data_IF_846331705238
#
_entry.id   IF_846331705238
#
_cell.length_a   1.000
_cell.length_b   1.000
_cell.length_c   1.000
_cell.angle_alpha   90.00
_cell.angle_beta   90.00
_cell.angle_gamma   90.00
#
_symmetry.space_group_name_H-M   'P 1'
#
loop_
_entity.id
_entity.type
_entity.pdbx_description
1 polymer ?
#
# COMPACT_ATOMS: atom_id res chain seq x y z
N UNK A 1 5.15 -12.89 7.56
CA UNK A 1 5.83 -12.12 8.47
C UNK A 1 7.51 -11.91 8.29
N UNK A 2 8.33 -12.55 7.88
CA UNK A 2 9.62 -12.29 7.70
C UNK A 2 10.24 -11.41 6.19
N UNK A 3 8.89 -11.34 5.59
CA UNK A 3 9.28 -10.35 4.39
C UNK A 3 9.05 -9.04 4.54
N UNK A 4 8.48 -8.06 5.77
CA UNK A 4 8.27 -7.30 6.00
C UNK A 4 9.55 -6.77 7.10
N UNK A 5 10.54 -7.93 7.36
CA UNK A 5 11.57 -7.50 8.11
C UNK A 5 12.59 -6.81 7.67
N UNK A 6 12.73 -7.02 6.37
CA UNK A 6 13.69 -6.36 5.72
C UNK A 6 13.46 -4.91 4.89
N UNK A 7 12.44 -4.50 5.05
CA UNK A 7 12.06 -2.97 4.93
C UNK A 7 11.69 -2.30 6.44
N UNK A 8 11.41 -2.82 7.66
CA UNK A 8 11.74 -2.27 8.62
C UNK A 8 13.14 -2.46 8.98
N UNK A 9 13.81 -2.79 8.82
CA UNK A 9 15.09 -2.52 9.02
C UNK A 9 15.61 -1.65 8.09
N UNK A 10 15.25 -1.42 6.88
CA UNK A 10 15.95 -0.29 5.76
C UNK A 10 15.35 0.97 6.61
N UNK A 11 14.27 1.07 6.86
CA UNK A 11 13.64 2.52 7.54
C UNK A 11 14.44 3.21 8.94
N UNK A 12 14.69 2.14 9.84
CA UNK A 12 15.33 1.75 11.16
C UNK A 12 16.81 2.32 10.53
N UNK A 13 17.55 2.09 9.96
CA UNK A 13 18.65 2.55 8.94
C UNK A 13 18.73 3.79 8.80
N UNK A 14 18.14 3.94 7.59
CA UNK A 14 17.66 5.39 7.28
C UNK A 14 17.05 6.53 8.61
N UNK A 15 16.36 6.04 9.38
CA UNK A 15 16.24 6.51 10.77
C UNK A 15 17.41 7.58 11.55
N UNK A 16 18.07 6.25 11.65
CA UNK A 16 19.15 6.31 12.82
C UNK A 16 20.15 7.33 12.33
N UNK A 17 20.96 7.22 11.10
CA UNK A 17 21.61 8.00 10.27
C UNK A 17 20.79 9.06 10.03
N UNK A 18 19.75 9.36 9.99
CA UNK A 18 18.61 10.85 9.66
C UNK A 18 19.26 11.46 10.75
N UNK A 19 18.66 11.11 11.92
CA UNK A 19 19.08 11.37 13.72
C UNK A 19 20.36 12.02 13.46
N UNK A 20 21.62 10.99 13.27
CA UNK A 20 22.71 11.45 13.84
C UNK A 20 23.55 12.67 13.07
N UNK A 21 22.83 12.22 11.72
CA UNK A 21 22.95 13.80 10.98
C UNK A 21 22.38 15.21 11.60
N UNK A 22 21.13 15.17 12.04
CA UNK A 22 20.22 16.33 12.40
C UNK A 22 20.97 16.42 13.64
N UNK A 23 21.54 15.81 14.95
CA UNK A 23 22.55 15.60 15.72
C UNK A 23 23.67 16.58 15.95
N UNK A 24 24.26 15.79 14.63
CA UNK A 24 25.46 16.93 14.70
C UNK A 24 24.99 18.35 14.22
N UNK A 25 24.13 18.49 13.12
CA UNK A 25 23.69 19.82 12.89
C UNK A 25 23.58 20.50 14.10
N UNK A 26 22.47 20.30 14.62
CA UNK A 26 22.17 21.11 16.04
C UNK A 26 23.43 21.29 17.45
N UNK A 27 24.27 20.22 17.70
CA UNK A 27 24.69 20.21 18.63
C UNK A 27 26.44 20.68 18.55
N UNK A 28 27.32 20.45 16.71
CA UNK A 28 28.13 21.23 16.01
C UNK A 28 27.65 21.93 14.92
N UNK A 29 27.06 22.58 14.90
CA UNK A 29 26.63 23.79 13.63
C UNK A 29 28.01 23.80 12.97
N UNK A 30 28.97 24.76 13.97
CA UNK A 30 30.24 25.36 13.51
C UNK A 30 30.76 24.03 13.26
N UNK A 31 31.21 23.32 13.46
CA UNK A 31 31.93 21.64 12.91
C UNK A 31 31.42 21.83 11.30
N UNK A 32 29.99 21.85 11.12
CA UNK A 32 29.52 20.70 9.90
C UNK A 32 30.10 22.36 9.03
N UNK A 33 29.67 22.97 9.17
CA UNK A 33 29.72 24.69 8.31
C UNK A 33 31.51 24.51 8.38
N UNK A 34 31.85 24.54 9.15
CA UNK A 34 33.23 24.65 9.05
C UNK A 34 34.25 23.76 7.95
N UNK A 35 33.59 22.36 7.80
CA UNK A 35 33.74 21.15 6.76
C UNK A 35 33.35 21.52 5.62
N UNK A 36 31.90 22.54 5.68
CA UNK A 36 31.38 22.43 4.07
C UNK A 36 31.97 23.90 3.63
N UNK A 37 32.79 24.42 4.03
CA UNK A 37 33.56 26.00 4.08
C UNK A 37 32.46 27.10 3.43
N UNK A 38 31.29 27.04 4.44
CA UNK A 38 30.36 27.84 4.26
C UNK A 38 30.08 28.36 5.68
N UNK A 39 29.60 29.72 6.52
CA UNK A 39 28.88 30.49 7.37
C UNK A 39 27.73 30.12 7.80
N UNK A 40 26.77 29.10 7.20
CA UNK A 40 25.44 29.02 7.33
C UNK A 40 24.88 28.20 8.64
N UNK A 41 25.04 29.04 9.73
CA UNK A 41 24.79 27.80 11.25
C UNK A 41 23.87 27.91 11.12
N UNK A 42 22.12 28.98 10.94
CA UNK A 42 21.08 28.22 11.03
C UNK A 42 20.37 27.55 10.30
N UNK A 43 20.92 27.60 8.47
CA UNK A 43 20.40 26.94 7.71
C UNK A 43 20.63 25.33 8.08
N UNK A 44 22.08 25.05 8.62
CA UNK A 44 22.43 23.79 8.81
C UNK A 44 21.27 23.35 10.04
N UNK A 45 21.04 24.33 11.24
CA UNK A 45 20.11 23.77 12.47
C UNK A 45 18.19 23.58 11.54
N UNK A 46 18.15 24.66 10.42
CA UNK A 46 16.75 24.25 10.03
C UNK A 46 16.94 22.68 9.07
N UNK A 47 17.77 22.69 8.52
CA UNK A 47 17.68 21.56 7.56
C UNK A 47 17.70 20.40 8.93
N UNK A 48 18.64 20.42 9.98
CA UNK A 48 18.54 19.15 11.22
C UNK A 48 17.07 19.06 11.83
N UNK A 49 16.69 20.39 11.89
CA UNK A 49 14.84 20.12 12.24
C UNK A 49 13.97 19.13 11.12
N UNK A 50 14.66 19.61 9.81
CA UNK A 50 13.90 18.69 9.00
C UNK A 50 14.07 17.08 8.90
N UNK A 51 15.34 17.16 9.12
CA UNK A 51 15.92 15.50 9.24
C UNK A 51 15.08 14.27 10.72
N UNK A 52 14.77 15.51 11.33
CA UNK A 52 14.94 14.86 12.76
C UNK A 52 13.37 14.51 12.50
N UNK A 53 12.52 15.61 11.96
CA UNK A 53 11.34 15.06 11.49
C UNK A 53 10.98 13.84 10.80
N UNK A 54 12.21 13.86 9.98
CA UNK A 54 11.67 12.66 8.62
C UNK A 54 12.29 11.58 9.34
N UNK A 55 12.95 11.68 10.14
CA UNK A 55 13.64 10.54 10.97
C UNK A 55 13.07 9.92 12.05
N UNK A 56 11.76 10.60 13.00
CA UNK A 56 11.12 10.36 13.38
C UNK A 56 9.75 9.78 12.45
N UNK A 57 8.98 10.75 11.45
CA UNK A 57 8.25 9.58 10.40
C UNK A 57 8.91 8.52 10.36
N UNK A 58 9.98 8.09 10.16
CA UNK A 58 10.50 6.67 9.26
C UNK A 58 10.88 5.71 10.70
N UNK A 59 10.77 6.00 11.96
CA UNK A 59 10.71 5.47 13.53
C UNK A 59 9.41 4.41 13.38
N UNK A 60 8.69 5.57 13.19
CA UNK A 60 6.62 5.90 13.35
C UNK A 60 6.39 4.45 12.41
N UNK A 61 6.92 4.65 11.14
CA UNK A 61 6.32 3.48 10.15
C UNK A 61 7.48 2.46 10.29
N UNK A 62 8.50 2.25 10.62
CA UNK A 62 8.91 1.03 11.27
C UNK A 62 8.49 0.04 12.84
N UNK A 63 8.27 1.01 13.28
CA UNK A 63 7.18 0.09 14.53
C UNK A 63 5.63 -0.07 14.71
N UNK A 64 5.38 0.83 13.60
CA UNK A 64 3.43 0.31 13.31
C UNK A 64 3.23 -1.27 12.79
N UNK A 65 2.45 -2.20 13.58
CA UNK A 65 2.07 -2.94 13.31
C UNK A 65 2.04 -3.54 11.69
N UNK A 66 0.92 -2.54 11.25
CA UNK A 66 0.67 -2.94 9.08
C UNK A 66 1.83 -1.65 8.67
N UNK A 67 2.89 -2.06 8.26
CA UNK A 67 3.41 -1.09 7.08
C UNK A 67 2.97 -0.73 6.30
N UNK A 68 2.23 0.50 6.32
CA UNK A 68 2.14 1.29 4.68
C UNK A 68 3.16 1.47 4.02
N UNK A 69 3.22 0.49 2.96
CA UNK A 69 4.25 0.43 1.90
C UNK A 69 4.49 1.90 1.14
N UNK A 70 2.79 2.40 0.91
CA UNK A 70 3.10 3.50 0.14
C UNK A 70 3.46 4.60 0.66
N UNK A 71 4.51 4.82 2.57
CA UNK A 71 4.71 6.08 3.36
C UNK A 71 5.85 5.65 2.55
N UNK A 72 6.68 4.59 3.10
CA UNK A 72 8.11 3.83 2.36
C UNK A 72 8.52 4.40 1.26
N UNK A 73 7.59 4.39 0.15
CA UNK A 73 7.57 4.46 -1.55
C UNK A 73 7.96 5.94 -1.24
N UNK A 74 7.37 7.14 -0.50
CA UNK A 74 7.14 8.27 -0.58
C UNK A 74 8.76 8.59 0.53
N UNK A 75 9.20 8.23 1.18
CA UNK A 75 10.51 8.04 1.90
C UNK A 75 11.58 7.98 1.19
N UNK A 76 11.87 6.93 0.17
CA UNK A 76 12.13 6.92 -0.86
C UNK A 76 12.60 7.75 -1.98
N UNK A 77 11.81 8.10 -2.05
CA UNK A 77 11.26 9.60 -2.94
C UNK A 77 12.35 10.85 -2.80
N UNK A 78 11.58 10.87 -1.14
CA UNK A 78 12.55 12.47 -0.43
C UNK A 78 13.63 11.70 -0.70
N UNK A 79 14.32 10.53 -0.45
CA UNK A 79 16.05 10.19 -0.22
C UNK A 79 16.36 10.25 -1.45
N UNK A 80 15.60 9.82 -2.92
CA UNK A 80 16.33 10.46 -3.78
C UNK A 80 15.93 12.13 -4.27
N UNK A 81 15.65 12.55 -4.13
CA UNK A 81 15.40 13.72 -4.50
C UNK A 81 16.82 14.76 -3.41
N UNK A 82 16.93 14.40 -2.47
CA UNK A 82 17.98 14.63 -1.89
C UNK A 82 19.36 14.07 -2.32
N UNK A 83 19.33 13.39 -2.78
CA UNK A 83 20.65 13.21 -4.11
C UNK A 83 20.71 13.44 -4.81
N UNK A 84 19.47 13.96 -5.62
CA UNK A 84 19.59 14.74 -7.32
C UNK A 84 19.77 16.13 -6.29
N UNK A 85 19.31 16.57 -5.40
CA UNK A 85 19.41 17.98 -4.57
C UNK A 85 21.08 18.32 -4.88
N UNK A 86 21.50 17.25 -3.71
CA UNK A 86 23.27 17.32 -3.91
C UNK A 86 23.93 16.92 -5.58
N UNK A 87 23.35 16.26 -6.08
CA UNK A 87 24.20 16.59 -7.69
C UNK A 87 24.02 18.09 -8.24
N UNK A 88 22.51 18.49 -7.98
CA UNK A 88 22.60 19.72 -8.46
C UNK A 88 23.46 21.44 -7.93
N UNK A 89 23.86 20.97 -6.78
CA UNK A 89 23.87 21.48 -5.72
C UNK A 89 25.63 21.39 -6.55
N UNK A 90 26.23 20.57 -6.34
CA UNK A 90 28.31 19.90 -6.66
C UNK A 90 27.91 20.51 -8.30
N UNK A 91 27.00 20.70 -9.07
CA UNK A 91 27.07 20.76 -10.71
C UNK A 91 27.24 22.54 -10.84
N UNK A 92 26.27 22.42 -10.40
CA UNK A 92 25.58 24.40 -10.51
C UNK A 92 26.64 25.04 -9.69
N UNK A 93 26.96 25.03 -8.58
CA UNK A 93 27.69 25.74 -7.70
C UNK A 93 28.82 24.78 -6.89
N UNK A 94 29.76 24.36 -7.89
CA UNK A 94 30.77 23.53 -7.44
C UNK A 94 31.89 24.39 -6.70
N UNK A 95 32.22 25.86 -6.83
CA UNK A 95 32.90 26.85 -5.42
C UNK A 95 32.15 27.16 -4.38
N UNK A 96 30.71 26.95 -4.39
CA UNK A 96 30.44 27.29 -2.88
C UNK A 96 30.76 26.03 -1.59
N UNK A 97 31.23 24.90 -2.00
CA UNK A 97 31.67 24.31 -0.74
C UNK A 97 32.78 23.86 -0.85
N UNK A 98 34.00 23.99 0.26
CA UNK A 98 35.56 23.69 0.06
C UNK A 98 34.82 22.08 -0.18
N UNK A 99 36.60 21.76 -1.01
CA UNK A 99 36.97 20.38 -0.99
C UNK A 99 36.51 19.26 0.20
N UNK A 100 36.35 19.68 1.12
CA UNK A 100 36.22 18.87 2.56
C UNK A 100 34.56 19.01 2.19
N UNK A 101 33.70 19.93 2.07
CA UNK A 101 32.87 19.72 1.98
C UNK A 101 32.05 19.17 0.61
N UNK A 102 32.37 19.39 -0.42
CA UNK A 102 32.51 18.50 -1.63
C UNK A 102 32.58 16.77 -1.60
N UNK A 103 33.76 16.59 -0.71
CA UNK A 103 33.44 14.90 -0.43
C UNK A 103 32.27 14.46 0.78
N UNK A 104 31.96 15.39 1.47
CA UNK A 104 31.11 15.06 2.64
C UNK A 104 29.76 15.29 2.01
N UNK A 105 29.45 16.15 1.14
CA UNK A 105 28.27 16.24 0.26
C UNK A 105 27.91 15.01 -0.19
N UNK A 106 29.21 14.42 -1.18
CA UNK A 106 29.47 12.91 -2.09
C UNK A 106 28.99 11.90 -1.14
N UNK A 107 29.57 11.48 -0.55
CA UNK A 107 29.04 10.58 1.40
C UNK A 107 27.76 10.72 1.50
N UNK A 108 27.52 11.72 2.13
CA UNK A 108 26.21 11.53 2.59
C UNK A 108 25.07 11.11 1.58
N UNK A 109 25.04 11.58 0.55
CA UNK A 109 24.22 11.54 -0.91
C UNK A 109 24.78 9.84 -1.42
N UNK A 110 25.96 9.38 -1.31
CA UNK A 110 25.88 7.74 -1.51
C UNK A 110 24.72 7.18 -0.09
N UNK A 111 25.26 7.58 1.12
CA UNK A 111 24.08 6.63 1.74
C UNK A 111 22.92 6.63 1.90
N UNK A 112 22.43 7.98 1.62
CA UNK A 112 21.26 8.45 1.42
C UNK A 112 20.54 7.31 -0.04
N UNK A 113 21.04 7.41 -0.67
CA UNK A 113 21.11 6.61 -2.09
C UNK A 113 21.35 5.37 -1.82
N UNK A 114 22.16 4.48 -1.17
CA UNK A 114 21.49 3.12 -0.85
C UNK A 114 20.50 2.89 -0.19
N UNK A 115 20.40 3.67 1.05
CA UNK A 115 18.88 3.77 1.77
C UNK A 115 17.38 4.04 0.57
N UNK A 116 17.07 4.71 -0.05
CA UNK A 116 16.74 4.90 -0.93
C UNK A 116 16.57 3.18 -1.93
N UNK A 117 17.34 2.64 -2.60
CA UNK A 117 17.36 1.56 -3.47
C UNK A 117 17.24 0.19 -2.17
N UNK A 118 17.59 0.55 -1.29
CA UNK A 118 17.83 -0.63 -0.58
C UNK A 118 15.88 -0.62 0.20
N UNK A 119 15.08 0.83 0.90
CA UNK A 119 13.72 0.80 0.63
C UNK A 119 12.92 -0.05 -0.35
N UNK A 120 12.96 0.61 -1.89
CA UNK A 120 12.61 0.23 -2.73
C UNK A 120 12.63 -0.89 -3.07
N UNK A 121 13.87 -1.90 -3.18
CA UNK A 121 13.91 -3.11 -2.94
C UNK A 121 13.46 -4.04 -2.05
N UNK A 122 13.24 -3.72 -0.52
CA UNK A 122 12.27 -4.27 0.57
C UNK A 122 10.76 -3.99 -0.05
N UNK A 123 10.39 -2.83 -0.29
CA UNK A 123 9.36 -2.65 -0.83
C UNK A 123 8.47 -3.75 -1.38
N UNK A 124 9.48 -3.87 -2.70
CA UNK A 124 9.04 -5.31 -3.40
C UNK A 124 9.01 -6.75 -2.79
N UNK A 125 9.73 -6.35 -2.23
CA UNK A 125 10.10 -8.04 -1.35
C UNK A 125 9.27 -8.39 -0.71
N UNK A 126 8.54 -7.10 0.14
CA UNK A 126 7.38 -7.07 1.68
C UNK A 126 6.12 -7.67 0.52
N UNK A 127 5.52 -7.07 -0.94
CA UNK A 127 4.46 -7.81 -1.18
C UNK A 127 4.98 -9.58 -2.26
N UNK A 128 6.18 -9.56 -1.90
CA UNK A 128 5.91 -10.70 -3.12
C UNK A 128 5.86 -12.24 -2.29
N UNK A 129 5.02 -13.11 -3.17
CA UNK A 129 4.70 -14.23 -2.16
C UNK A 129 5.73 -15.28 -3.11
N UNK A 130 6.89 -15.89 -2.01
CA UNK A 130 7.77 -17.46 -1.47
C UNK A 130 7.49 -18.01 -3.05
N UNK A 131 8.47 -18.35 -3.96
CA UNK A 131 8.27 -19.13 -5.41
C UNK A 131 7.90 -19.18 -6.32
N UNK A 132 6.69 -18.45 -6.22
CA UNK A 132 6.00 -17.73 -7.17
C UNK A 132 6.35 -16.70 -8.04
N UNK A 133 6.79 -15.10 -7.47
CA UNK A 133 7.22 -14.49 -8.24
C UNK A 133 5.93 -13.71 -8.59
N UNK A 134 4.74 -14.08 -7.79
CA UNK A 134 3.54 -13.43 -8.14
C UNK A 134 3.51 -12.16 -6.74
N UNK A 135 2.50 -10.94 -6.50
CA UNK A 135 2.79 -10.24 -5.50
C UNK A 135 1.14 -10.17 -5.02
N UNK A 136 1.07 -10.55 -3.76
CA UNK A 136 0.19 -10.18 -3.19
C UNK A 136 0.45 -9.12 -1.86
N UNK A 137 -1.31 -8.58 -2.29
CA UNK A 137 -1.78 -7.80 -1.04
C UNK A 137 -3.21 -8.06 -1.03
N UNK A 138 -3.68 -7.90 0.48
CA UNK A 138 -4.77 -8.40 1.11
C UNK A 138 -4.86 -7.48 2.31
N UNK A 139 -6.42 -7.36 2.33
CA UNK A 139 -7.29 -6.22 3.48
C UNK A 139 -7.89 -6.78 4.02
N UNK A 140 -8.03 -7.07 5.71
CA UNK A 140 -8.99 -7.76 6.31
C UNK A 140 -10.20 -6.71 7.26
N UNK A 141 -11.30 -6.89 6.84
CA UNK A 141 -11.97 -5.32 7.86
C UNK A 141 -12.54 -6.26 9.10
N UNK A 142 -12.80 -6.34 10.36
CA UNK A 142 -13.79 -6.58 10.92
C UNK A 142 -14.79 -5.61 11.02
N UNK A 143 -16.24 -6.96 10.88
CA UNK A 143 -17.26 -6.41 10.92
C UNK A 143 -18.37 -6.96 11.87
N UNK A 144 -19.54 -6.08 12.50
CA UNK A 144 -19.86 -6.74 13.12
C UNK A 144 -21.49 -7.44 12.65
N UNK A 145 -21.54 -7.47 11.07
CA UNK A 145 -22.73 -8.32 10.58
C UNK A 145 -22.10 -10.01 10.43
N UNK A 146 -22.98 -10.82 10.99
CA UNK A 146 -23.06 -12.29 10.64
C UNK A 146 -22.61 -12.69 9.57
N UNK A 147 -21.35 -13.35 9.55
CA UNK A 147 -20.79 -14.14 8.45
C UNK A 147 -21.76 -15.02 7.42
N UNK A 148 -23.05 -15.03 7.58
CA UNK A 148 -23.60 -15.82 6.67
C UNK A 148 -24.38 -14.70 5.93
N UNK A 149 -25.28 -13.37 7.04
CA UNK A 149 -25.82 -12.61 6.61
C UNK A 149 -24.85 -11.45 5.34
N UNK A 150 -23.77 -11.01 5.61
CA UNK A 150 -22.42 -10.73 5.25
C UNK A 150 -21.86 -11.37 3.62
N UNK A 151 -21.64 -12.69 3.71
CA UNK A 151 -21.85 -13.90 2.36
C UNK A 151 -22.52 -13.36 1.68
N UNK A 152 -24.31 -14.05 1.91
CA UNK A 152 -24.81 -13.00 0.67
C UNK A 152 -24.80 -12.02 -0.08
N UNK A 153 -24.39 -10.81 0.94
CA UNK A 153 -23.80 -9.43 0.32
C UNK A 153 -22.45 -10.31 -0.78
N UNK A 154 -21.63 -10.26 -0.16
CA UNK A 154 -20.44 -10.64 -0.62
C UNK A 154 -20.27 -11.26 -1.79
N UNK A 155 -21.57 -12.46 -2.52
CA UNK A 155 -21.54 -13.77 -2.92
C UNK A 155 -22.46 -13.19 -4.47
N UNK A 156 -23.04 -12.11 -4.34
CA UNK A 156 -23.28 -11.36 -5.25
C UNK A 156 -22.92 -10.58 -6.15
N UNK A 157 -21.79 -11.18 -7.07
CA UNK A 157 -20.85 -10.47 -7.78
C UNK A 157 -21.19 -9.51 -8.26
N UNK A 158 -22.05 -9.84 -9.49
CA UNK A 158 -22.59 -8.50 -10.00
C UNK A 158 -23.12 -7.09 -9.18
N UNK A 159 -23.38 -7.66 -7.65
CA UNK A 159 -24.11 -6.62 -7.24
C UNK A 159 -22.93 -5.93 -6.47
N UNK A 160 -21.82 -5.94 -6.30
CA UNK A 160 -20.38 -5.19 -6.17
C UNK A 160 -20.49 -3.42 -6.80
N UNK A 161 -21.01 -3.28 -8.05
CA UNK A 161 -21.36 -2.14 -8.07
C UNK A 161 -22.23 -0.99 -7.22
N UNK A 162 -22.93 -1.44 -6.29
CA UNK A 162 -23.63 -0.87 -5.32
C UNK A 162 -22.94 -0.20 -3.86
N UNK A 163 -21.86 -1.44 -3.87
CA UNK A 163 -21.01 -0.81 -2.73
C UNK A 163 -19.50 0.28 -2.93
N UNK A 164 -19.45 -0.22 -4.30
CA UNK A 164 -18.08 0.14 -4.92
C UNK A 164 -18.23 1.79 -5.91
N UNK A 165 -17.96 2.95 -5.25
CA UNK A 165 -18.23 4.10 -6.35
C UNK A 165 -17.57 4.50 -7.16
N UNK A 166 -16.59 4.10 -7.67
CA UNK A 166 -15.47 3.93 -8.77
C UNK A 166 -15.84 3.18 -10.01
N UNK A 167 -17.33 2.16 -9.42
CA UNK A 167 -17.69 1.02 -10.88
C UNK A 167 -19.08 2.35 -11.08
N UNK A 168 -19.29 2.30 -12.90
CA UNK A 168 -20.42 2.56 -13.16
C UNK A 168 -21.11 1.22 -13.31
N UNK A 169 -20.52 0.06 -13.79
CA UNK A 169 -21.74 -1.03 -14.15
C UNK A 169 -20.76 -2.37 -13.75
N UNK A 170 -21.44 -3.80 -13.49
CA UNK A 170 -20.95 -4.83 -12.89
C UNK A 170 -22.14 -5.78 -13.02
N UNK A 171 -21.45 -6.76 -14.04
CA UNK A 171 -23.14 -7.76 -14.42
C UNK A 171 -22.36 -9.00 -14.35
N UNK A 172 -23.38 -10.26 -14.33
CA UNK A 172 -22.22 -11.21 -14.25
C UNK A 172 -23.22 -11.55 -16.14
N UNK A 173 -22.24 -12.30 -16.89
CA UNK A 173 -22.43 -12.24 -18.10
C UNK A 173 -23.43 -14.02 -18.40
N UNK A 174 -24.09 -14.00 -19.25
CA UNK A 174 -24.52 -15.23 -19.68
C UNK A 174 -25.87 -15.89 -18.85
N UNK A 175 -26.39 -14.59 -17.84
CA UNK A 175 -26.77 -15.37 -16.84
C UNK A 175 -26.82 -16.20 -15.79
N UNK A 176 -25.66 -16.55 -15.63
CA UNK A 176 -25.23 -17.52 -15.09
C UNK A 176 -25.68 -17.01 -13.29
N UNK A 177 -26.07 -18.18 -12.47
CA UNK A 177 -25.71 -17.79 -11.14
C UNK A 177 -24.56 -17.48 -11.11
N UNK A 178 -24.12 -16.95 -9.14
CA UNK A 178 -22.91 -17.00 -9.34
C UNK A 178 -22.34 -17.83 -8.59
N UNK A 179 -20.81 -18.68 -9.26
CA UNK A 179 -20.47 -20.08 -9.21
C UNK A 179 -19.12 -19.81 -10.18
N UNK A 180 -18.55 -21.26 -9.85
CA UNK A 180 -17.89 -21.88 -10.23
C UNK A 180 -17.66 -21.48 -12.17
N UNK A 181 -16.76 -20.78 -12.80
CA UNK A 181 -17.50 -20.43 -14.21
C UNK A 181 -18.54 -19.21 -14.43
N UNK A 182 -19.09 -18.91 -13.67
CA UNK A 182 -19.33 -17.33 -13.76
C UNK A 182 -18.53 -16.49 -13.97
N UNK A 183 -18.80 -15.23 -14.98
CA UNK A 183 -17.95 -14.39 -15.73
C UNK A 183 -18.51 -13.06 -15.14
N UNK A 184 -17.98 -12.07 -14.43
CA UNK A 184 -18.08 -10.77 -14.02
C UNK A 184 -17.25 -9.65 -14.95
N UNK A 185 -18.16 -9.07 -15.54
CA UNK A 185 -17.87 -7.63 -16.64
C UNK A 185 -18.12 -6.34 -15.56
N UNK A 186 -17.22 -5.50 -15.28
CA UNK A 186 -17.05 -4.64 -14.29
C UNK A 186 -16.87 -3.15 -15.84
N UNK A 187 -17.19 -2.27 -15.43
CA UNK A 187 -16.87 -0.98 -16.14
C UNK A 187 -16.62 -0.25 -15.15
N UNK A 188 -15.77 1.19 -15.44
CA UNK A 188 -15.61 2.61 -14.19
C UNK A 188 -15.89 3.30 -14.86
N UNK A 189 -16.08 4.21 -14.19
CA UNK A 189 -16.95 5.86 -14.17
C UNK A 189 -15.82 6.55 -15.50
N UNK A 190 -14.97 5.78 -16.06
CA UNK A 190 -13.88 6.47 -17.51
C UNK A 190 -14.39 5.64 -18.11
N UNK A 191 -15.18 4.43 -18.37
CA UNK A 191 -15.02 3.46 -19.44
C UNK A 191 -14.33 2.49 -19.45
N UNK A 192 -13.17 2.81 -18.96
CA UNK A 192 -12.46 1.20 -18.90
C UNK A 192 -12.95 -0.06 -18.15
N UNK A 193 -13.25 -1.23 -19.00
CA UNK A 193 -13.75 -2.78 -19.01
C UNK A 193 -12.48 -3.41 -18.66
N UNK A 194 -13.19 -4.56 -17.45
CA UNK A 194 -12.18 -5.66 -17.63
C UNK A 194 -13.59 -6.82 -17.32
N UNK A 195 -13.22 -8.18 -17.18
CA UNK A 195 -13.55 -9.25 -17.02
C UNK A 195 -13.01 -10.36 -15.66
N UNK A 196 -13.77 -10.78 -15.38
CA UNK A 196 -13.46 -11.71 -14.12
C UNK A 196 -13.73 -13.27 -13.87
N UNK A 197 -13.38 -14.18 -14.15
CA UNK A 197 -13.79 -15.51 -14.29
C UNK A 197 -14.02 -16.12 -12.89
N UNK A 198 -15.35 -16.39 -12.12
CA UNK A 198 -14.84 -17.13 -10.89
C UNK A 198 -14.32 -18.70 -11.24
N UNK A 199 -12.99 -18.73 -10.62
CA UNK A 199 -12.38 -20.07 -10.21
C UNK A 199 -12.96 -20.88 -9.42
N UNK A 200 -13.02 -20.61 -8.05
CA UNK A 200 -13.32 -21.55 -7.03
C UNK A 200 -14.53 -21.10 -6.20
N UNK A 201 -15.30 -21.29 -5.79
CA UNK A 201 -16.55 -20.74 -5.22
C UNK A 201 -17.17 -21.38 -4.40
N UNK A 202 -16.64 -21.35 -3.08
CA UNK A 202 -16.86 -21.92 -1.73
C UNK A 202 -18.36 -21.70 -1.23
N UNK A 203 -19.16 -22.01 -1.26
CA UNK A 203 -20.58 -21.34 -0.69
C UNK A 203 -20.56 -21.19 0.71
N UNK A 204 -20.98 -20.10 1.51
CA UNK A 204 -20.95 -19.42 2.73
C UNK A 204 -19.52 -19.25 2.86
N UNK A 205 -18.87 -19.18 2.45
CA UNK A 205 -16.96 -18.90 3.10
C UNK A 205 -16.53 -18.05 1.97
N UNK A 206 -15.99 -18.48 0.77
CA UNK A 206 -15.20 -17.75 0.06
C UNK A 206 -15.63 -18.10 -1.85
N UNK A 207 -14.66 -16.87 -2.30
CA UNK A 207 -14.76 -17.18 -3.99
C UNK A 207 -13.28 -16.70 -4.18
N UNK A 208 -13.16 -17.02 -5.59
CA UNK A 208 -11.69 -16.79 -6.08
C UNK A 208 -11.90 -16.63 -7.79
N UNK A 209 -11.27 -15.51 -8.34
CA UNK A 209 -11.72 -14.74 -9.63
C UNK A 209 -10.31 -14.78 -10.18
N UNK A 210 -10.26 -14.80 -11.68
CA UNK A 210 -9.21 -15.05 -12.69
C UNK A 210 -9.64 -13.97 -13.48
N UNK A 211 -9.11 -12.93 -12.85
CA UNK A 211 -8.89 -11.91 -13.97
C UNK A 211 -8.30 -12.21 -15.36
N UNK A 212 -9.20 -11.80 -16.77
CA UNK A 212 -8.72 -12.44 -18.30
C UNK A 212 -7.88 -10.90 -18.79
N UNK A 213 -7.07 -10.79 -18.23
CA UNK A 213 -5.99 -10.13 -18.27
C UNK A 213 -5.30 -10.25 -19.89
N UNK A 214 -5.71 -11.66 -20.55
CA UNK A 214 -5.11 -11.82 -21.60
C UNK A 214 -5.93 -10.95 -23.13
N UNK A 215 -7.12 -10.05 -22.51
CA UNK A 215 -7.95 -9.33 -23.51
C UNK A 215 -7.31 -8.19 -23.96
N UNK A 216 -7.82 -7.68 -25.16
CA UNK A 216 -7.46 -6.75 -25.60
C UNK A 216 -7.99 -5.57 -24.85
N UNK A 217 -7.26 -4.35 -24.19
CA UNK A 217 -7.59 -3.02 -23.56
C UNK A 217 -7.87 -3.46 -22.23
N UNK A 218 -7.19 -4.38 -21.59
CA UNK A 218 -6.89 -4.80 -20.18
C UNK A 218 -6.84 -3.68 -19.60
N UNK A 219 -7.17 -3.05 -18.25
CA UNK A 219 -7.15 -1.68 -18.19
C UNK A 219 -5.57 -1.34 -17.18
N UNK A 220 -5.10 -2.87 -16.45
CA UNK A 220 -4.21 -2.75 -15.14
C UNK A 220 -2.89 -3.63 -16.07
N UNK A 221 -1.63 -2.78 -15.34
CA UNK A 221 -0.03 -3.04 -16.21
C UNK A 221 0.35 -4.46 -15.68
N UNK A 222 -0.70 -5.69 -15.98
CA UNK A 222 -0.17 -6.96 -15.10
C UNK A 222 -0.24 -7.83 -16.36
N UNK A 223 0.31 -9.05 -16.10
CA UNK A 223 0.26 -10.43 -17.14
C UNK A 223 -0.45 -11.44 -16.79
N UNK A 224 -0.93 -11.60 -15.22
CA UNK A 224 -1.94 -12.57 -14.33
C UNK A 224 -2.14 -11.54 -13.19
N UNK A 225 -3.39 -11.84 -13.13
CA UNK A 225 -4.20 -10.84 -12.22
C UNK A 225 -5.31 -12.12 -11.63
N UNK A 226 -5.17 -12.71 -10.45
CA UNK A 226 -6.22 -13.70 -9.58
C UNK A 226 -6.43 -12.36 -7.64
N UNK A 227 -8.06 -12.80 -7.67
CA UNK A 227 -8.16 -12.03 -6.53
C UNK A 227 -9.51 -13.04 -5.73
N UNK A 228 -9.74 -12.83 -4.88
CA UNK A 228 -10.30 -13.33 -3.92
C UNK A 228 -11.25 -12.88 -3.11
N UNK A 229 -12.46 -13.12 -1.74
CA UNK A 229 -12.91 -12.61 -1.04
C UNK A 229 -13.21 -14.06 -0.08
N UNK A 230 -12.72 -13.42 1.29
CA UNK A 230 -13.07 -14.75 2.21
C UNK A 230 -13.67 -13.93 3.12
N UNK A 231 -14.88 -14.45 3.84
CA UNK A 231 -15.74 -13.57 4.91
C UNK A 231 -15.62 -15.16 6.41
N UNK A 232 -14.90 -14.81 7.63
CA UNK A 232 -14.72 -15.80 8.24
C UNK A 232 -15.30 -15.55 9.44
N UNK A 233 -16.06 -16.51 10.14
CA UNK A 233 -16.71 -16.27 11.33
C UNK A 233 -16.09 -15.51 12.39
N UNK A 234 -16.61 -14.67 13.22
CA UNK A 234 -16.03 -14.53 14.18
C UNK A 234 -16.95 -14.20 15.67
N UNK A 235 -16.67 -13.79 16.70
CA UNK A 235 -17.72 -13.98 17.98
C UNK A 235 -18.45 -12.78 17.95
N UNK A 236 -18.48 -11.79 17.38
CA UNK A 236 -18.80 -10.61 17.45
C UNK A 236 -19.29 -10.24 16.10
N UNK A 237 -19.40 -11.12 14.89
CA UNK A 237 -19.25 -10.78 13.61
C UNK A 237 -18.73 -11.50 12.35
N UNK A 238 -18.42 -10.54 11.85
CA UNK A 238 -17.41 -11.62 10.74
C UNK A 238 -15.95 -10.41 10.52
N UNK A 239 -15.11 -11.48 9.52
CA UNK A 239 -13.86 -10.90 9.20
C UNK A 239 -13.89 -10.78 7.57
N UNK A 240 -13.70 -9.93 6.77
CA UNK A 240 -13.94 -10.25 5.26
C UNK A 240 -12.52 -9.46 4.68
N UNK A 241 -11.62 -10.95 4.61
CA UNK A 241 -10.28 -10.57 3.42
C UNK A 241 -11.31 -10.34 2.02
N UNK A 242 -10.46 -9.27 1.90
CA UNK A 242 -10.50 -9.00 -0.02
C UNK A 242 -8.54 -9.16 -0.07
N UNK A 243 -8.24 -9.62 -1.57
CA UNK A 243 -7.37 -9.98 -2.00
C UNK A 243 -6.78 -10.25 -3.35
N UNK A 244 -5.31 -10.06 -3.83
CA UNK A 244 -5.39 -10.42 -4.82
C UNK A 244 -3.95 -10.72 -5.22
N UNK A 245 -3.30 -11.29 -6.37
CA UNK A 245 -2.24 -12.27 -6.56
C UNK A 245 -1.84 -11.49 -7.69
N UNK A 246 -1.06 -11.23 -8.51
CA UNK A 246 -0.51 -10.35 -9.42
C UNK A 246 0.81 -10.51 -10.11
N UNK A 247 0.68 -10.67 -11.02
CA UNK A 247 2.62 -10.61 -11.82
C UNK A 247 2.57 -9.26 -12.47
N UNK A 248 3.80 -8.26 -12.39
CA UNK A 248 3.53 -6.95 -13.50
C UNK A 248 3.88 -7.07 -14.55
N UNK A 249 3.30 -6.02 -15.34
CA UNK A 249 4.33 -6.15 -16.51
C UNK A 249 5.51 -6.11 -17.02
N UNK A 250 5.79 -4.90 -16.04
CA UNK A 250 7.06 -4.32 -16.11
C UNK A 250 7.43 -4.72 -14.38
N UNK A 251 8.38 -5.66 -14.73
CA UNK A 251 8.88 -6.22 -13.14
C UNK A 251 9.42 -5.27 -12.58
N UNK A 252 10.35 -4.30 -12.76
CA UNK A 252 11.01 -2.83 -12.48
C UNK A 252 10.68 -2.03 -11.65
N UNK A 253 9.14 -1.83 -12.62
CA UNK A 253 8.11 -0.50 -11.86
C UNK A 253 7.43 -1.21 -10.43
N UNK A 254 7.79 -2.56 -9.98
CA UNK A 254 6.66 -3.14 -9.39
C UNK A 254 6.34 -2.32 -7.89
N UNK A 255 7.85 -2.40 -7.39
CA UNK A 255 7.83 -1.56 -5.77
C UNK A 255 7.66 0.24 -5.71
N UNK A 256 6.77 0.68 -7.59
CA UNK A 256 6.26 1.81 -7.36
C UNK A 256 4.96 1.51 -7.63
N UNK A 257 4.17 0.66 -8.28
CA UNK A 257 2.71 -0.11 -8.85
C UNK A 257 2.12 -0.56 -7.75
N UNK A 258 2.73 -1.45 -7.01
CA UNK A 258 2.42 -2.12 -5.76
C UNK A 258 2.07 -1.22 -4.30
N UNK A 259 2.68 -0.59 -3.70
CA UNK A 259 2.43 0.48 -2.77
C UNK A 259 1.70 1.60 -3.28
N UNK A 260 1.09 2.02 -4.40
CA UNK A 260 0.24 2.71 -5.18
C UNK A 260 -1.36 1.98 -4.74
N UNK A 261 -1.35 0.50 -5.72
CA UNK A 261 -2.44 0.09 -5.48
C UNK A 261 -2.66 -0.63 -4.07
N UNK A 262 -2.13 -0.52 -2.98
CA UNK A 262 -2.36 -1.28 -1.79
C UNK A 262 -2.78 0.19 -1.07
N UNK A 263 -2.33 1.68 -1.23
CA UNK A 263 -2.80 2.59 -0.48
C UNK A 263 -4.53 3.22 -1.18
N UNK A 264 -4.60 2.74 -2.62
CA UNK A 264 -5.74 3.05 -2.73
C UNK A 264 -7.04 2.05 -2.45
N UNK A 265 -6.31 0.80 -2.17
CA UNK A 265 -7.17 -0.27 -2.05
C UNK A 265 -7.53 -0.26 -0.13
N UNK A 266 -6.12 -0.33 0.06
CA UNK A 266 -6.35 0.51 2.16
C UNK A 266 -7.49 1.42 2.47
N UNK A 267 -7.53 2.48 1.38
CA UNK A 267 -8.42 3.49 1.22
C UNK A 267 -10.10 3.45 1.16
N UNK A 268 -9.74 2.21 -0.23
CA UNK A 268 -11.63 2.33 0.10
C UNK A 268 -12.38 1.04 0.27
N UNK A 269 -11.44 0.01 0.50
CA UNK A 269 -12.22 -1.20 0.89
C UNK A 269 -13.09 -0.88 2.07
N UNK A 270 -12.48 -0.84 3.10
CA UNK A 270 -13.05 -0.36 4.72
C UNK A 270 -14.03 0.57 4.15
N UNK A 271 -14.15 1.43 3.40
CA UNK A 271 -15.75 1.85 3.37
C UNK A 271 -16.38 1.09 2.67
N UNK A 272 -15.93 0.39 1.26
CA UNK A 272 -17.00 -0.56 0.67
C UNK A 272 -17.30 -1.62 1.65
N UNK A 273 -16.59 -2.19 2.28
CA UNK A 273 -16.92 -3.27 2.73
C UNK A 273 -17.80 -2.78 4.29
N UNK A 274 -18.53 -1.46 5.03
CA UNK A 274 -18.83 -1.01 5.55
C UNK A 274 -20.45 -1.01 5.20
N UNK A 275 -20.02 -0.63 4.20
CA UNK A 275 -21.52 -0.17 3.00
C UNK A 275 -22.10 -2.14 2.93
N UNK A 276 -21.45 -2.91 2.46
CA UNK A 276 -21.87 -4.46 2.57
C UNK A 276 -22.06 -4.71 3.86
N UNK A 277 -21.67 -4.57 5.27
CA UNK A 277 -22.22 -4.58 6.70
C UNK A 277 -23.43 -3.73 6.41
N UNK A 278 -23.83 -2.40 6.61
CA UNK A 278 -24.97 -2.09 6.45
C UNK A 278 -26.12 -2.96 5.68
N UNK A 279 -26.02 -3.24 4.26
CA UNK A 279 -26.98 -4.37 3.46
C UNK A 279 -27.26 -5.59 4.23
N UNK A 280 -25.88 -6.08 4.51
CA UNK A 280 -26.21 -7.25 5.27
C UNK A 280 -27.07 -7.29 6.75
N UNK A 281 -26.71 -6.48 7.82
CA UNK A 281 -27.70 -6.05 8.47
C UNK A 281 -28.70 -5.53 8.41
N UNK A 282 -29.39 -4.80 7.21
CA UNK A 282 -30.78 -4.54 6.92
C UNK A 282 -31.36 -5.41 6.39
N UNK A 283 -30.82 -6.54 5.67
CA UNK A 283 -31.65 -7.61 4.80
C UNK A 283 -31.76 -8.74 5.81
N UNK A 284 -31.28 -8.53 7.38
CA UNK A 284 -31.31 -9.53 8.41
C UNK A 284 -32.56 -9.09 9.25
N UNK A 285 -33.02 -7.83 9.81
CA UNK A 285 -33.72 -7.07 10.27
C UNK A 285 -35.17 -7.40 9.68
N UNK A 286 -34.83 -6.83 8.19
CA UNK A 286 -36.29 -7.73 7.71
C UNK A 286 -36.61 -8.42 8.10
N UNK A 287 -36.28 -9.37 8.32
CA UNK A 287 -36.20 -10.86 9.16
C UNK A 287 -36.45 -11.16 10.65
N UNK A 288 -35.92 -9.83 11.39
CA UNK A 288 -36.51 -9.43 12.84
C UNK A 288 -35.87 -7.88 13.67
N UNK A 289 -36.91 -8.19 14.30
CA UNK A 289 -36.91 -6.51 15.21
C UNK A 289 -36.39 -5.50 15.20
N UNK A 290 -37.06 -4.29 15.41
CA UNK A 290 -36.26 -3.18 14.74
C UNK A 290 -35.20 -1.93 15.41
N UNK A 291 -34.49 -2.81 16.61
CA UNK A 291 -33.49 -2.46 17.62
C UNK A 291 -32.43 -2.17 16.70
N UNK A 292 -31.29 -2.11 15.31
CA UNK A 292 -30.53 -2.22 14.65
C UNK A 292 -29.37 -1.14 15.21
N UNK A 293 -27.99 -2.42 15.44
CA UNK A 293 -26.79 -1.58 16.07
C UNK A 293 -26.41 -1.02 14.76
N UNK A 294 -25.56 0.02 14.94
CA UNK A 294 -25.01 0.72 13.73
C UNK A 294 -23.56 0.06 13.47
N UNK A 295 -23.91 0.07 11.67
CA UNK A 295 -22.99 -0.72 11.14
C UNK A 295 -21.12 -0.58 11.44
N UNK A 296 -20.60 -1.36 12.13
CA UNK A 296 -19.06 -1.20 12.41
C UNK A 296 -18.13 -2.18 11.65
N UNK A 297 -17.39 -1.12 10.84
CA UNK A 297 -16.56 -1.78 9.85
C UNK A 297 -14.89 -1.48 10.67
N UNK A 298 -13.78 -1.85 10.86
CA UNK A 298 -12.64 -1.51 11.26
C UNK A 298 -11.41 -2.42 10.47
N UNK A 299 -10.33 -1.78 9.82
CA UNK A 299 -9.45 -2.18 9.22
C UNK A 299 -8.54 -3.09 10.42
N UNK A 300 -8.72 -4.22 10.21
CA UNK A 300 -7.30 -4.74 10.88
C UNK A 300 -5.85 -4.65 10.36
N UNK A 301 -4.98 -4.78 11.43
CA UNK A 301 -3.31 -4.42 10.69
C UNK A 301 -3.09 -6.07 10.81
N UNK A 302 -3.63 -6.85 9.90
CA UNK A 302 -3.08 -7.91 9.71
C UNK A 302 -2.52 -7.85 8.09
N UNK A 303 -1.62 -8.40 7.88
CA UNK A 303 -1.00 -8.38 6.73
C UNK A 303 -1.11 -9.46 6.23
N UNK A 304 -0.76 -10.61 4.46
CA UNK A 304 -0.94 -11.25 4.27
C UNK A 304 0.52 -10.76 3.43
#
# INVERSE_FOLDING_TARGET
MTTAVFLRLALVANALFSISCAALMFLRPSLVSGWLGVHVSLLLQVIGVGLAVFAVDLLHQATCHRIATWRALYASAADFLWVIGSLILLGLFPNVLSDSGNGLVIAVAAIVLMFGVWQVWAIAKAHQLQDTGEYRHCIVVATNAPAAAMWRVVSRLGAIKNYMPSLKNSVVLDERSPGIGAVRMCEDRKGKRWSEQCTEFNDGHSFTVRFLSEVPDFPFPVKTMHGGWDVIPTHDGSQVMVWWELVPQQRWLTPIILPLLAFQADRDFPKIIQRMAIDALEQNHKASNPSSPRAIARLLPKFC
#
